data_IF_862504905728
#
_entry.id   IF_862504905728
#
_cell.length_a   1.000
_cell.length_b   1.000
_cell.length_c   1.000
_cell.angle_alpha   90.00
_cell.angle_beta   90.00
_cell.angle_gamma   90.00
#
_symmetry.space_group_name_H-M   'P 1'
#
loop_
_entity.id
_entity.type
_entity.pdbx_description
1 polymer ?
#
# COMPACT_ATOMS: atom_id res chain seq x y z
N UNK A 1 -12.45 30.24 -11.18
CA UNK A 1 -12.31 29.22 -11.06
C UNK A 1 -12.35 27.93 -12.16
N UNK A 2 -10.76 27.25 -12.51
CA UNK A 2 -10.80 26.29 -13.50
C UNK A 2 -10.39 25.56 -12.12
N UNK A 3 -11.35 24.64 -12.46
CA UNK A 3 -11.06 22.69 -11.89
C UNK A 3 -10.06 21.81 -12.52
N UNK A 4 -8.92 21.43 -11.79
CA UNK A 4 -7.43 20.71 -12.51
C UNK A 4 -7.65 19.65 -11.75
N UNK A 5 -7.77 18.41 -12.41
CA UNK A 5 -8.05 16.81 -12.26
C UNK A 5 -6.23 16.71 -11.82
N UNK A 6 -5.52 16.61 -10.84
CA UNK A 6 -4.01 15.94 -10.89
C UNK A 6 -4.47 14.43 -10.38
N UNK A 7 -3.14 13.54 -10.69
CA UNK A 7 -3.11 11.78 -10.89
C UNK A 7 -1.91 11.76 -9.96
N UNK A 8 -2.01 10.77 -8.87
CA UNK A 8 -0.26 10.97 -8.29
C UNK A 8 -0.46 9.22 -8.49
N UNK A 9 0.76 8.35 -8.81
CA UNK A 9 0.88 6.91 -8.64
C UNK A 9 2.04 6.91 -7.56
N UNK A 10 1.47 5.64 -6.59
CA UNK A 10 2.71 5.56 -5.65
C UNK A 10 2.79 3.82 -6.07
N UNK A 11 3.53 3.21 -6.48
CA UNK A 11 4.62 1.84 -6.04
C UNK A 11 5.17 1.80 -5.52
N UNK A 12 4.86 0.77 -4.35
CA UNK A 12 5.25 0.36 -3.71
C UNK A 12 6.11 -1.61 -3.90
N UNK A 13 7.32 -1.91 -3.96
CA UNK A 13 7.77 -2.66 -4.30
C UNK A 13 8.19 -3.11 -3.31
N UNK A 14 7.89 -4.74 -3.11
CA UNK A 14 8.55 -5.94 -2.05
C UNK A 14 9.84 -6.86 -2.49
N UNK A 15 10.61 -6.24 -2.21
CA UNK A 15 11.85 -7.20 -2.67
C UNK A 15 12.30 -8.69 -2.06
N UNK A 16 12.41 -7.86 -0.47
CA UNK A 16 12.81 -9.39 0.43
C UNK A 16 12.28 -8.87 1.80
N UNK A 17 11.62 -9.79 2.65
CA UNK A 17 11.48 -10.41 3.95
C UNK A 17 12.38 -10.75 4.77
N UNK A 18 13.09 -10.16 5.85
CA UNK A 18 14.09 -10.29 6.69
C UNK A 18 13.66 -10.68 7.99
N UNK A 19 13.46 -12.06 8.55
CA UNK A 19 12.53 -12.66 10.14
C UNK A 19 13.71 -12.30 10.83
N UNK A 20 14.35 -11.49 11.74
CA UNK A 20 14.97 -10.89 12.68
C UNK A 20 14.71 -12.03 13.74
N UNK A 21 13.58 -11.67 14.33
CA UNK A 21 13.20 -12.70 15.40
C UNK A 21 11.73 -12.60 15.87
N UNK A 22 10.74 -13.07 14.63
CA UNK A 22 9.29 -13.21 14.60
C UNK A 22 8.92 -14.42 15.74
N UNK A 23 8.33 -14.33 16.92
CA UNK A 23 8.25 -15.25 17.66
C UNK A 23 7.22 -16.28 17.15
N UNK A 24 6.53 -16.31 16.28
CA UNK A 24 5.31 -16.86 16.01
C UNK A 24 5.58 -17.54 14.59
N UNK A 25 5.75 -18.47 14.31
CA UNK A 25 6.10 -19.40 12.72
C UNK A 25 4.65 -19.78 12.41
N UNK A 26 4.77 -19.85 10.63
CA UNK A 26 3.70 -20.31 9.81
C UNK A 26 3.34 -18.76 8.69
N UNK A 27 2.36 -18.72 8.36
CA UNK A 27 2.22 -17.85 7.09
C UNK A 27 1.63 -16.75 7.61
N UNK A 28 2.37 -15.40 6.62
CA UNK A 28 2.29 -14.53 6.64
C UNK A 28 1.97 -13.54 5.53
N UNK A 29 1.63 -12.73 5.21
CA UNK A 29 0.85 -11.45 4.49
C UNK A 29 1.30 -10.06 4.82
N UNK A 30 1.93 -9.42 3.83
CA UNK A 30 1.48 -7.78 4.11
C UNK A 30 0.74 -7.34 3.79
N UNK A 31 0.32 -5.93 4.28
CA UNK A 31 -0.67 -5.92 4.14
C UNK A 31 -0.15 -3.58 3.64
N UNK A 32 -0.32 -3.40 2.68
CA UNK A 32 -0.19 -1.35 2.44
C UNK A 32 -1.68 -0.89 2.49
N UNK A 33 -1.79 0.15 2.83
CA UNK A 33 -3.28 0.79 2.56
C UNK A 33 -2.18 2.54 2.37
N UNK A 34 -2.89 2.86 1.50
CA UNK A 34 -2.50 4.39 1.33
C UNK A 34 -4.35 5.16 1.87
N UNK A 35 -3.52 5.61 2.98
CA UNK A 35 -4.55 7.01 3.28
C UNK A 35 -4.20 8.44 2.96
N UNK A 36 -5.19 9.10 2.28
CA UNK A 36 -4.73 10.43 2.41
C UNK A 36 -6.20 11.62 3.02
N UNK A 37 -5.54 12.62 3.14
CA UNK A 37 -5.97 13.48 3.64
C UNK A 37 -7.42 14.13 3.24
N UNK A 38 -8.26 14.23 3.73
CA UNK A 38 -9.85 14.43 3.53
C UNK A 38 -9.64 16.15 3.14
N UNK A 39 -8.76 16.83 3.09
CA UNK A 39 -8.83 18.27 2.85
C UNK A 39 -8.86 18.74 1.49
N UNK A 40 -8.75 17.35 0.70
CA UNK A 40 -8.89 17.61 -0.62
C UNK A 40 -9.48 16.76 -1.63
N UNK A 41 -11.05 16.83 -1.98
CA UNK A 41 -11.80 15.68 -2.58
C UNK A 41 -10.76 15.22 -3.38
N UNK A 42 -10.97 13.85 -3.23
CA UNK A 42 -10.18 12.81 -4.32
C UNK A 42 -11.12 11.62 -4.33
N UNK A 43 -10.23 10.70 -5.05
CA UNK A 43 -10.90 9.25 -5.35
C UNK A 43 -9.27 8.14 -5.38
N UNK A 44 -9.02 7.18 -4.57
CA UNK A 44 -7.99 6.24 -4.02
C UNK A 44 -8.32 5.00 -5.28
N UNK A 45 -7.58 4.61 -6.48
CA UNK A 45 -7.57 3.52 -7.07
C UNK A 45 -6.40 2.85 -6.43
N UNK A 46 -6.57 0.98 -6.68
CA UNK A 46 -5.90 0.27 -6.39
C UNK A 46 -5.49 -0.94 -6.85
N UNK A 47 -4.30 -0.86 -7.17
CA UNK A 47 -4.35 -1.82 -8.01
C UNK A 47 -2.96 -2.97 -7.61
N UNK A 48 -2.73 -4.33 -8.59
CA UNK A 48 -1.82 -5.25 -8.04
C UNK A 48 -1.51 -6.38 -9.01
N UNK A 49 -0.10 -6.78 -9.02
CA UNK A 49 0.57 -7.69 -9.79
C UNK A 49 0.02 -9.18 -9.65
N UNK A 50 -0.32 -9.62 -7.96
CA UNK A 50 -0.60 -11.05 -7.60
C UNK A 50 -1.89 -11.60 -6.34
N UNK A 51 -2.36 -10.00 -5.92
CA UNK A 51 -2.94 -10.38 -4.49
C UNK A 51 -3.90 -8.87 -4.64
N UNK A 52 -5.20 -9.58 -4.14
CA UNK A 52 -6.00 -9.22 -3.89
C UNK A 52 -6.44 -7.44 -3.22
N UNK A 53 -7.27 -6.76 -3.51
CA UNK A 53 -7.82 -5.54 -2.87
C UNK A 53 -9.16 -5.73 -2.05
N UNK A 54 -9.32 -5.61 -0.94
CA UNK A 54 -9.74 -5.41 0.17
C UNK A 54 -10.37 -3.92 0.72
N UNK A 55 -11.01 -3.30 0.60
CA UNK A 55 -11.43 -1.59 1.38
C UNK A 55 -9.90 -0.87 1.53
N UNK A 56 -9.57 -0.71 0.10
CA UNK A 56 -8.49 0.32 0.02
C UNK A 56 -6.87 -0.22 -0.11
N UNK A 57 -7.01 -1.47 0.90
CA UNK A 57 -5.60 -2.07 1.42
C UNK A 57 -5.51 -2.99 0.30
N UNK A 58 -4.46 -3.23 -0.25
CA UNK A 58 -3.66 -4.38 -0.99
C UNK A 58 -2.48 -5.04 -0.07
N UNK A 59 -3.01 -6.18 -0.65
CA UNK A 59 -2.16 -7.86 0.05
C UNK A 59 -1.06 -7.82 -0.79
N UNK A 60 -0.07 -8.51 -0.11
CA UNK A 60 1.49 -9.07 -0.97
C UNK A 60 0.72 -10.60 -1.13
N UNK A 61 1.55 -11.37 -1.80
CA UNK A 61 1.15 -12.81 -1.53
C UNK A 61 1.80 -13.56 0.07
N UNK A 62 0.77 -14.49 0.26
CA UNK A 62 1.41 -15.24 1.60
C UNK A 62 2.43 -15.90 1.25
N UNK A 63 3.41 -15.49 2.38
CA UNK A 63 4.53 -16.38 2.64
C UNK A 63 4.61 -16.93 3.89
N UNK A 64 5.28 -17.92 3.75
CA UNK A 64 5.69 -18.92 5.09
C UNK A 64 7.13 -18.31 5.81
N UNK A 65 7.05 -18.26 7.15
CA UNK A 65 8.46 -18.07 7.97
C UNK A 65 8.34 -18.85 9.12
N UNK A 66 9.32 -19.93 8.63
CA UNK A 66 9.97 -21.12 9.86
C UNK A 66 10.95 -20.70 10.65
N UNK A 67 11.98 -19.98 10.38
CA UNK A 67 13.05 -20.11 10.99
C UNK A 67 13.60 -18.49 11.42
N UNK A 68 14.23 -18.27 12.72
CA UNK A 68 14.91 -16.85 13.32
C UNK A 68 16.05 -16.56 12.05
N UNK A 69 16.23 -15.16 11.57
CA UNK A 69 17.34 -14.88 10.64
C UNK A 69 16.67 -15.44 9.50
N UNK A 70 15.93 -15.70 8.89
CA UNK A 70 15.39 -16.28 7.46
C UNK A 70 15.39 -15.04 6.57
N UNK A 71 15.61 -15.01 5.10
CA UNK A 71 15.62 -14.38 4.27
C UNK A 71 14.43 -14.67 3.39
N UNK A 72 13.43 -13.98 2.86
CA UNK A 72 12.37 -14.57 2.15
C UNK A 72 11.86 -13.96 1.22
N UNK A 73 11.98 -14.59 -0.46
CA UNK A 73 11.93 -13.32 -1.43
C UNK A 73 10.04 -12.74 -1.30
N UNK A 74 10.09 -11.89 -1.18
CA UNK A 74 8.56 -11.56 -1.50
C UNK A 74 8.19 -10.86 -2.96
N UNK A 75 8.96 -10.23 -3.82
CA UNK A 75 8.67 -10.24 -5.16
C UNK A 75 7.46 -9.42 -5.93
N UNK A 76 6.81 -8.67 -4.87
CA UNK A 76 5.52 -7.81 -5.61
C UNK A 76 5.47 -6.58 -5.36
N UNK A 77 4.38 -6.39 -6.18
CA UNK A 77 4.47 -4.61 -6.36
C UNK A 77 3.04 -4.10 -6.12
N UNK A 78 2.86 -3.23 -5.51
CA UNK A 78 1.59 -2.78 -4.87
C UNK A 78 1.69 -1.69 -5.71
N UNK A 79 0.32 -0.89 -6.20
CA UNK A 79 0.36 0.32 -6.78
C UNK A 79 -0.93 1.44 -6.51
N UNK A 80 -0.90 2.00 -6.02
CA UNK A 80 -1.83 3.21 -5.42
C UNK A 80 -1.79 4.29 -6.42
N UNK A 81 -3.32 4.69 -7.24
CA UNK A 81 -3.28 5.94 -7.77
C UNK A 81 -4.59 7.01 -7.40
N UNK A 82 -4.02 8.02 -7.26
CA UNK A 82 -4.73 8.97 -6.34
C UNK A 82 -5.50 9.58 -7.08
N UNK A 83 -6.48 10.11 -7.61
CA UNK A 83 -6.63 11.03 -8.56
C UNK A 83 -7.76 12.16 -7.64
N UNK A 84 -6.85 13.66 -8.03
CA UNK A 84 -7.30 14.95 -6.85
C UNK A 84 -8.10 15.72 -7.64
N UNK A 85 -8.31 16.64 -6.95
CA UNK A 85 -9.64 17.69 -7.73
C UNK A 85 -8.97 19.03 -6.91
N UNK A 86 -8.30 19.52 -7.80
CA UNK A 86 -7.58 20.79 -7.29
C UNK A 86 -7.89 21.84 -7.88
N UNK A 87 -8.11 23.35 -7.12
CA UNK A 87 -7.91 24.38 -7.74
C UNK A 87 -7.05 24.81 -8.71
N UNK A 88 -7.28 24.93 -10.15
CA UNK A 88 -6.47 25.72 -10.94
C UNK A 88 -5.64 26.78 -10.81
N UNK A 89 -6.49 27.49 -10.38
CA UNK A 89 -5.64 29.30 -10.07
C UNK A 89 -4.41 28.87 -8.36
N UNK A 90 -4.56 27.73 -7.84
CA UNK A 90 -3.42 27.87 -6.89
C UNK A 90 -3.23 26.54 -6.85
N UNK A 91 -2.53 25.36 -7.85
CA UNK A 91 -2.43 24.53 -7.72
C UNK A 91 -1.24 23.46 -6.94
N UNK A 92 -0.47 24.39 -6.64
CA UNK A 92 0.92 23.96 -6.22
C UNK A 92 0.56 24.03 -4.53
N UNK A 93 -0.28 25.30 -3.74
CA UNK A 93 -0.69 25.14 -2.57
C UNK A 93 -1.41 23.95 -2.54
N UNK A 94 -2.91 23.66 -3.52
CA UNK A 94 -3.64 22.95 -3.01
C UNK A 94 -3.23 21.74 -2.62
N UNK A 95 -1.69 21.36 -3.50
CA UNK A 95 -1.30 20.04 -4.04
C UNK A 95 -0.43 20.16 -2.31
N UNK A 96 0.15 20.84 -1.63
CA UNK A 96 0.76 21.07 -0.33
C UNK A 96 0.35 20.77 0.80
N UNK A 97 -1.15 20.85 0.55
CA UNK A 97 -2.24 20.51 1.80
C UNK A 97 -2.30 19.07 1.55
N UNK A 98 -2.16 18.67 0.56
CA UNK A 98 -2.86 17.01 0.78
C UNK A 98 -1.69 16.45 1.42
N UNK A 99 -2.17 15.56 2.59
CA UNK A 99 -1.16 14.65 3.59
C UNK A 99 -1.67 12.96 2.77
N UNK A 100 -0.54 12.46 2.24
CA UNK A 100 -0.59 10.83 2.16
C UNK A 100 0.43 9.95 3.09
N UNK A 101 -0.40 8.94 3.72
CA UNK A 101 0.00 8.35 5.03
C UNK A 101 -0.18 6.85 4.15
N UNK A 102 1.18 5.90 3.70
CA UNK A 102 1.28 4.83 3.97
C UNK A 102 1.28 4.12 4.87
N UNK A 103 0.21 2.89 5.29
CA UNK A 103 0.37 2.00 6.27
C UNK A 103 1.20 0.90 5.77
N UNK A 104 1.76 -0.06 6.60
CA UNK A 104 2.61 -1.10 6.75
C UNK A 104 2.03 -2.04 7.01
N UNK A 105 0.99 -3.24 7.47
CA UNK A 105 0.80 -3.96 8.60
C UNK A 105 1.41 -5.63 8.03
N UNK A 106 2.34 -6.28 8.90
CA UNK A 106 2.38 -8.20 8.67
C UNK A 106 1.42 -8.52 9.35
N UNK A 107 0.51 -9.14 8.66
CA UNK A 107 -0.42 -10.06 9.56
C UNK A 107 0.03 -11.47 9.35
N UNK A 108 0.19 -12.33 10.38
CA UNK A 108 -0.35 -13.69 10.65
C UNK A 108 -1.71 -14.30 10.12
N UNK A 109 -1.14 -15.63 9.25
CA UNK A 109 -2.64 -16.39 8.92
C UNK A 109 -2.46 -18.03 9.11
N UNK A 110 -3.38 -18.66 9.28
CA UNK A 110 -3.04 -20.15 9.82
C UNK A 110 -3.49 -20.49 8.47
N UNK A 111 -4.07 -20.20 7.11
CA UNK A 111 -4.64 -21.00 5.88
C UNK A 111 -3.40 -20.23 4.71
N UNK A 112 -3.03 -20.77 3.98
CA UNK A 112 -2.25 -20.93 3.18
C UNK A 112 -3.09 -20.19 1.18
N UNK A 113 -4.60 -20.48 1.69
CA UNK A 113 -5.05 -19.79 0.50
C UNK A 113 -6.04 -19.16 1.16
N UNK A 114 -6.38 -17.71 0.89
CA UNK A 114 -7.35 -16.55 1.42
C UNK A 114 -8.18 -16.61 -0.15
#
# INVERSE_FOLDING_TARGET
MSEVQGTLEFSLELHKFHNVDLFQRGFYQIRAGLKVSPRVPHRLLCSFSSAGVYDGTVFSRIFQILYRNEEIAVNDCMIFKVHLLLDGERVEEALSEVDFQLKLDLHFTDNEQQ
#
